data_IF_957709810143
#
_entry.id   IF_957709810143
#
_cell.length_a   1.000
_cell.length_b   1.000
_cell.length_c   1.000
_cell.angle_alpha   90.00
_cell.angle_beta   90.00
_cell.angle_gamma   90.00
#
_symmetry.space_group_name_H-M   'P 1'
#
loop_
_entity.id
_entity.type
_entity.pdbx_description
1 polymer ?
#
# COMPACT_ATOMS: atom_id res chain seq x y z
N UNK A 1 11.97 -33.70 -31.78
CA UNK A 1 12.87 -32.88 -31.11
C UNK A 1 12.12 -31.55 -31.13
N UNK A 2 11.40 -30.82 -29.97
CA UNK A 2 11.23 -29.30 -29.84
C UNK A 2 10.23 -29.71 -28.88
N UNK A 3 11.09 -30.12 -27.27
CA UNK A 3 10.55 -29.28 -26.24
C UNK A 3 10.56 -27.51 -25.70
N UNK A 4 10.66 -26.91 -26.98
CA UNK A 4 10.60 -25.54 -25.76
C UNK A 4 9.87 -25.21 -24.82
N UNK A 5 10.45 -25.58 -23.45
CA UNK A 5 10.91 -25.33 -21.89
C UNK A 5 9.57 -23.86 -22.07
N UNK A 6 8.59 -24.60 -21.55
CA UNK A 6 7.21 -23.42 -20.68
C UNK A 6 7.83 -23.98 -18.66
N UNK A 7 8.83 -23.63 -18.84
CA UNK A 7 9.16 -23.31 -17.48
C UNK A 7 8.69 -22.87 -16.55
N UNK A 8 7.29 -22.85 -15.76
CA UNK A 8 6.62 -23.04 -14.45
C UNK A 8 6.13 -21.89 -14.29
N UNK A 9 5.17 -21.52 -14.23
CA UNK A 9 4.53 -20.27 -13.42
C UNK A 9 4.05 -21.53 -12.04
N UNK A 10 4.55 -21.46 -11.14
CA UNK A 10 3.61 -22.41 -9.78
C UNK A 10 2.96 -20.74 -9.37
N UNK A 11 1.90 -20.77 -9.27
CA UNK A 11 1.14 -19.42 -8.40
C UNK A 11 1.57 -19.99 -7.00
N UNK A 12 1.43 -18.92 -6.39
CA UNK A 12 2.19 -18.64 -4.81
C UNK A 12 0.83 -19.31 -3.84
N UNK A 13 1.89 -20.39 -3.06
CA UNK A 13 0.72 -21.22 -2.27
C UNK A 13 -0.01 -20.13 -1.16
N UNK A 14 -1.28 -20.47 -0.89
CA UNK A 14 -2.03 -19.91 0.09
C UNK A 14 -1.80 -20.17 1.04
N UNK A 15 -1.94 -19.10 2.01
CA UNK A 15 -2.40 -17.58 1.70
C UNK A 15 -1.48 -16.72 1.10
N UNK A 16 -1.88 -16.13 0.62
CA UNK A 16 -1.43 -14.89 -0.21
C UNK A 16 -0.82 -14.04 1.52
N UNK A 17 0.54 -13.46 1.46
CA UNK A 17 0.70 -12.53 2.73
C UNK A 17 1.24 -11.16 2.11
N UNK A 18 0.57 -10.25 2.55
CA UNK A 18 1.08 -8.54 2.54
C UNK A 18 2.36 -8.76 2.33
N UNK A 19 2.76 -7.65 1.68
CA UNK A 19 4.35 -7.45 1.75
C UNK A 19 5.12 -6.40 2.17
N UNK A 20 3.55 -5.05 2.11
CA UNK A 20 3.98 -3.59 1.79
C UNK A 20 4.16 -3.13 3.53
N UNK A 21 4.65 -3.85 4.42
CA UNK A 21 4.97 -4.03 6.41
C UNK A 21 6.23 -4.93 6.23
N UNK A 22 7.36 -3.83 6.27
CA UNK A 22 9.40 -4.24 6.13
C UNK A 22 9.49 -5.11 7.48
N UNK A 23 8.98 -4.98 8.58
CA UNK A 23 8.94 -5.30 10.05
C UNK A 23 8.48 -6.98 9.57
N UNK A 24 7.16 -7.01 9.26
CA UNK A 24 7.30 -8.50 8.62
C UNK A 24 7.52 -9.33 7.75
N UNK A 25 8.35 -8.37 6.79
CA UNK A 25 9.21 -9.26 6.01
C UNK A 25 10.86 -9.24 6.64
N UNK A 26 11.38 -8.51 7.36
CA UNK A 26 12.51 -8.96 7.99
C UNK A 26 12.58 -10.09 9.03
N UNK A 27 11.08 -10.03 9.17
CA UNK A 27 11.04 -11.46 10.50
C UNK A 27 10.94 -12.41 9.73
N UNK A 28 10.17 -11.83 8.47
CA UNK A 28 9.80 -13.48 7.60
C UNK A 28 11.58 -14.30 7.40
N UNK A 29 11.93 -12.82 6.71
CA UNK A 29 13.25 -13.37 5.70
C UNK A 29 14.54 -13.97 7.08
N UNK A 30 14.69 -13.76 8.21
CA UNK A 30 15.13 -13.92 9.54
C UNK A 30 14.41 -15.20 10.11
N UNK A 31 13.71 -15.75 10.17
CA UNK A 31 13.00 -15.57 11.49
C UNK A 31 12.06 -17.19 11.03
N UNK A 32 11.65 -17.15 10.16
CA UNK A 32 10.87 -17.95 9.32
C UNK A 32 10.96 -17.92 7.48
N UNK A 33 11.58 -18.21 7.24
CA UNK A 33 11.74 -18.13 5.32
C UNK A 33 10.77 -19.45 4.89
N UNK A 34 10.26 -20.32 5.67
CA UNK A 34 9.13 -21.45 5.09
C UNK A 34 8.13 -20.43 4.61
N UNK A 35 8.00 -19.23 5.24
CA UNK A 35 6.37 -18.27 5.13
C UNK A 35 6.92 -17.37 3.84
N UNK A 36 8.32 -17.17 3.03
CA UNK A 36 8.62 -16.38 1.88
C UNK A 36 7.76 -16.99 0.86
N UNK A 37 7.11 -17.82 0.43
CA UNK A 37 7.00 -18.43 -0.75
C UNK A 37 5.36 -17.89 -0.75
N UNK A 38 4.90 -17.69 0.50
CA UNK A 38 3.45 -16.65 0.27
C UNK A 38 3.71 -15.65 0.58
N UNK A 39 4.28 -14.95 0.72
CA UNK A 39 4.48 -13.35 0.52
C UNK A 39 4.30 -12.95 -0.74
N UNK A 40 3.71 -11.89 -1.14
CA UNK A 40 3.26 -11.50 -2.25
C UNK A 40 4.90 -10.52 -2.83
N UNK A 41 4.87 -10.69 -4.10
CA UNK A 41 6.39 -9.53 -4.99
C UNK A 41 6.01 -8.88 -4.72
N UNK A 42 5.03 -8.14 -4.98
CA UNK A 42 4.63 -6.63 -5.38
C UNK A 42 5.18 -5.70 -4.06
N UNK A 43 6.14 -5.23 -4.61
CA UNK A 43 6.77 -3.67 -3.97
C UNK A 43 5.89 -3.01 -2.96
N UNK A 44 6.60 -2.61 -1.78
CA UNK A 44 5.67 -1.96 -0.94
C UNK A 44 5.21 -0.44 -1.92
N UNK A 45 4.21 0.13 -1.24
CA UNK A 45 4.26 1.46 -2.08
C UNK A 45 5.30 2.38 -2.04
N UNK A 46 6.20 2.79 -0.89
CA UNK A 46 7.10 3.11 -0.84
C UNK A 46 8.77 2.91 -2.41
N UNK A 47 8.68 2.06 -2.47
CA UNK A 47 9.63 1.35 -3.82
C UNK A 47 8.38 1.13 -4.73
N UNK A 48 7.49 1.03 -5.00
CA UNK A 48 6.37 1.69 -6.29
C UNK A 48 7.02 2.90 -6.34
N UNK A 49 6.55 4.23 -5.46
CA UNK A 49 6.85 5.25 -5.98
C UNK A 49 8.30 5.54 -6.20
N UNK A 50 8.72 5.09 -5.61
CA UNK A 50 10.50 5.38 -5.71
C UNK A 50 10.68 4.95 -7.32
N UNK A 51 10.53 3.28 -7.52
CA UNK A 51 10.85 2.78 -9.32
C UNK A 51 9.91 4.22 -9.99
N UNK A 52 9.12 4.64 -9.84
CA UNK A 52 8.03 5.56 -10.41
C UNK A 52 9.13 6.71 -10.65
N UNK A 53 10.01 7.28 -10.02
CA UNK A 53 10.28 9.02 -9.78
C UNK A 53 11.25 8.34 -10.10
N UNK A 54 12.46 7.57 -9.51
CA UNK A 54 13.49 7.14 -10.26
C UNK A 54 13.69 6.62 -12.00
N UNK A 55 12.27 6.25 -12.42
CA UNK A 55 12.56 5.30 -13.73
C UNK A 55 11.53 6.53 -14.83
N UNK A 56 10.33 6.87 -14.52
CA UNK A 56 9.54 7.73 -15.37
C UNK A 56 9.89 9.39 -15.00
N UNK A 57 9.31 9.41 -13.73
CA UNK A 57 9.90 11.04 -13.70
C UNK A 57 11.09 11.60 -14.04
N UNK A 58 12.17 10.99 -13.64
CA UNK A 58 13.67 11.29 -14.25
C UNK A 58 13.77 11.51 -15.85
N UNK A 59 13.14 10.01 -15.90
CA UNK A 59 13.19 10.25 -17.98
C UNK A 59 12.42 11.20 -18.58
N UNK A 60 11.75 11.67 -18.00
CA UNK A 60 10.30 12.45 -18.70
C UNK A 60 10.44 13.90 -18.49
N UNK A 61 11.73 13.89 -17.23
CA UNK A 61 12.65 15.58 -17.25
C UNK A 61 13.80 15.24 -17.56
N UNK A 62 14.13 14.51 -18.53
CA UNK A 62 15.55 14.57 -19.43
C UNK A 62 16.64 14.05 -18.17
N UNK A 63 16.34 14.08 -16.62
CA UNK A 63 17.49 13.52 -15.48
C UNK A 63 17.92 12.50 -15.44
N UNK A 64 19.10 12.48 -15.32
CA UNK A 64 20.28 11.12 -14.65
C UNK A 64 19.04 11.00 -13.27
N UNK A 65 18.71 9.52 -13.34
CA UNK A 65 18.35 8.52 -12.05
C UNK A 65 19.24 9.13 -10.67
N UNK A 66 20.31 9.20 -11.10
CA UNK A 66 21.42 9.28 -9.69
C UNK A 66 21.29 11.17 -9.64
N UNK A 67 20.85 11.78 -10.49
CA UNK A 67 20.67 12.70 -10.13
C UNK A 67 19.36 13.36 -9.40
N UNK A 68 18.38 12.47 -9.48
CA UNK A 68 17.20 12.70 -8.37
C UNK A 68 17.32 12.40 -7.10
N UNK A 69 17.46 13.15 -6.07
CA UNK A 69 17.15 12.14 -4.37
C UNK A 69 15.67 12.43 -4.22
N UNK A 70 15.43 11.21 -4.17
CA UNK A 70 13.93 10.81 -3.63
C UNK A 70 14.35 10.37 -1.83
N UNK A 71 13.48 11.26 -1.15
CA UNK A 71 13.11 11.23 0.28
C UNK A 71 11.73 10.50 0.10
N UNK A 72 11.25 9.91 1.10
CA UNK A 72 9.80 9.45 1.60
C UNK A 72 9.28 9.83 3.27
N UNK A 73 8.60 10.45 3.59
CA UNK A 73 8.08 10.49 5.26
C UNK A 73 7.47 9.47 5.49
N UNK A 74 7.87 8.81 6.14
CA UNK A 74 7.06 7.52 6.93
C UNK A 74 7.07 7.56 8.18
N UNK A 75 5.80 6.68 9.15
CA UNK A 75 5.27 6.74 10.27
C UNK A 75 6.24 5.42 10.90
N UNK A 76 7.41 4.81 10.09
CA UNK A 76 8.16 4.09 10.57
C UNK A 76 9.83 4.08 10.15
N UNK A 77 10.44 3.27 11.18
CA UNK A 77 11.51 3.02 11.49
C UNK A 77 12.50 2.11 10.24
N UNK A 78 11.18 0.77 9.98
CA UNK A 78 11.69 -0.11 9.58
C UNK A 78 11.59 0.35 8.03
N UNK A 79 11.22 1.05 7.34
CA UNK A 79 11.21 1.55 5.67
C UNK A 79 12.25 2.46 5.38
N UNK A 80 13.22 2.51 6.62
CA UNK A 80 14.88 2.94 6.79
C UNK A 80 15.66 1.94 5.70
N UNK A 81 15.52 0.74 6.71
CA UNK A 81 15.39 -0.84 6.56
C UNK A 81 15.07 -0.65 5.06
N UNK A 82 14.13 -1.02 4.66
CA UNK A 82 13.66 -1.08 3.30
C UNK A 82 14.28 -0.73 2.15
N UNK A 83 14.51 0.54 2.18
CA UNK A 83 15.06 2.08 1.75
C UNK A 83 16.44 1.36 0.87
N UNK A 84 17.05 0.98 2.48
CA UNK A 84 18.87 0.23 2.01
C UNK A 84 18.94 -0.83 1.56
N UNK A 85 17.92 -1.19 1.46
CA UNK A 85 18.19 -3.15 0.79
C UNK A 85 18.76 -2.87 -0.72
N UNK A 86 19.25 -3.32 -1.08
CA UNK A 86 20.40 -3.76 -2.59
C UNK A 86 19.71 -4.32 -3.50
N UNK A 87 18.43 -5.21 -3.12
CA UNK A 87 17.01 -5.42 -3.75
C UNK A 87 16.50 -4.17 -4.65
N UNK A 88 16.05 -2.73 -3.95
CA UNK A 88 15.31 -2.16 -4.52
C UNK A 88 16.73 -0.71 -5.24
N UNK A 89 17.37 -1.00 -6.19
CA UNK A 89 18.12 -0.20 -6.46
C UNK A 89 17.88 -0.38 -8.41
N UNK A 90 18.11 0.39 -9.23
CA UNK A 90 17.93 0.42 -10.40
C UNK A 90 19.18 -0.10 -11.07
N UNK A 91 19.20 -1.06 -12.17
CA UNK A 91 20.48 -1.85 -12.90
C UNK A 91 21.08 -0.63 -13.60
N UNK A 92 22.22 -0.85 -13.90
CA UNK A 92 23.04 -0.02 -14.95
C UNK A 92 22.54 -0.89 -15.72
N UNK A 93 21.93 -0.77 -16.81
CA UNK A 93 21.51 -1.29 -18.28
C UNK A 93 20.62 -2.48 -18.25
N UNK A 94 19.64 -2.88 -17.40
CA UNK A 94 18.68 -3.18 -17.83
C UNK A 94 17.74 -3.64 -16.78
N UNK A 95 16.54 -4.13 -16.89
CA UNK A 95 15.07 -4.19 -16.03
C UNK A 95 15.19 -5.45 -15.12
N UNK A 96 15.47 -5.43 -13.46
CA UNK A 96 15.69 -6.22 -12.71
C UNK A 96 15.89 -5.77 -11.71
N UNK A 97 16.05 -6.81 -10.56
CA UNK A 97 16.04 -6.55 -8.93
C UNK A 97 17.83 -6.67 -8.34
N UNK A 98 18.14 -5.92 -7.70
CA UNK A 98 19.60 -6.18 -7.18
C UNK A 98 20.92 -5.18 -8.19
N UNK A 99 20.08 -4.57 -8.80
CA UNK A 99 21.44 -3.20 -9.68
C UNK A 99 22.57 -2.75 -8.90
N UNK A 100 23.11 -2.30 -9.77
CA UNK A 100 24.20 -1.26 -8.95
C UNK A 100 24.36 0.28 -8.92
N UNK A 101 23.15 0.45 -9.37
CA UNK A 101 22.38 1.63 -9.99
C UNK A 101 22.00 2.54 -8.56
N UNK A 102 21.30 3.95 -8.68
CA UNK A 102 21.05 4.35 -7.59
C UNK A 102 19.86 3.63 -6.73
N UNK A 103 19.76 3.90 -5.33
CA UNK A 103 18.33 3.41 -4.53
C UNK A 103 17.21 4.05 -5.29
N UNK A 104 15.89 3.18 -5.12
CA UNK A 104 14.79 3.78 -5.67
C UNK A 104 14.22 4.73 -4.71
N UNK A 105 14.47 4.60 -3.28
CA UNK A 105 14.51 5.49 -2.39
C UNK A 105 15.82 5.74 -1.57
N UNK A 106 16.30 7.29 -1.70
CA UNK A 106 17.53 7.54 -1.21
C UNK A 106 17.66 8.06 0.22
N UNK A 107 16.45 8.42 0.96
CA UNK A 107 16.36 8.52 1.96
C UNK A 107 14.87 8.30 2.82
N UNK A 108 14.25 7.92 3.93
CA UNK A 108 13.40 7.97 4.53
C UNK A 108 13.48 8.80 5.75
N UNK A 109 12.43 9.78 5.78
CA UNK A 109 12.60 10.66 7.37
C UNK A 109 11.37 9.78 7.77
N UNK A 110 11.28 9.83 9.77
CA UNK A 110 10.02 9.35 10.34
C UNK A 110 9.15 10.78 10.59
N UNK A 111 8.03 10.26 10.34
CA UNK A 111 6.95 11.69 11.07
C UNK A 111 7.40 12.04 12.02
N UNK A 112 8.22 11.86 13.48
CA UNK A 112 8.91 12.58 14.39
C UNK A 112 10.45 13.23 14.03
N UNK A 113 11.29 12.72 12.86
CA UNK A 113 12.06 13.31 12.45
C UNK A 113 11.83 14.46 11.16
N UNK A 114 10.66 14.48 10.89
CA UNK A 114 10.37 15.64 10.64
C UNK A 114 9.90 16.80 11.22
N UNK A 115 9.25 16.41 12.44
CA UNK A 115 8.67 17.78 13.63
C UNK A 115 10.01 18.17 14.16
N UNK A 116 11.28 17.41 14.42
CA UNK A 116 11.77 18.03 14.61
C UNK A 116 13.09 18.80 13.91
N UNK A 117 13.19 18.20 12.32
CA UNK A 117 13.67 19.01 11.40
C UNK A 117 12.75 20.77 11.42
N UNK A 118 11.08 20.61 11.29
CA UNK A 118 10.43 21.55 11.68
C UNK A 118 10.94 23.09 12.44
N UNK A 119 10.85 22.19 13.81
CA UNK A 119 10.99 22.72 14.94
C UNK A 119 12.59 23.71 14.44
N UNK A 120 14.01 22.86 14.00
CA UNK A 120 15.38 23.08 14.67
C UNK A 120 15.77 23.75 13.51
N UNK A 121 15.24 23.51 12.21
CA UNK A 121 15.64 24.32 10.86
C UNK A 121 14.98 25.59 10.68
N UNK A 122 13.70 25.44 11.33
CA UNK A 122 12.31 26.78 10.46
C UNK A 122 12.03 27.52 11.96
N UNK A 123 12.24 27.31 12.87
CA UNK A 123 11.55 27.51 14.07
C UNK A 123 10.13 27.54 14.22
N UNK A 124 9.91 26.09 13.42
CA UNK A 124 8.20 25.99 13.45
C UNK A 124 7.92 24.89 14.15
N UNK A 125 7.82 25.19 15.55
CA UNK A 125 6.70 24.43 16.48
C UNK A 125 6.05 23.65 15.70
N UNK A 126 5.87 22.21 15.69
CA UNK A 126 4.26 21.50 15.73
C UNK A 126 3.84 21.76 16.93
N UNK A 127 3.36 22.94 16.81
CA UNK A 127 2.44 23.03 18.38
C UNK A 127 0.95 22.30 17.66
N UNK A 128 -0.10 21.90 18.26
CA UNK A 128 -1.56 22.02 17.72
C UNK A 128 -1.51 23.39 18.23
N UNK A 129 -1.69 24.19 16.78
CA UNK A 129 -2.31 25.42 16.82
C UNK A 129 -3.78 25.70 16.73
N UNK A 130 -3.69 25.95 18.52
CA UNK A 130 -4.86 26.68 19.01
C UNK A 130 -5.73 27.89 17.91
N UNK A 131 -6.80 26.88 17.51
CA UNK A 131 -7.22 27.15 15.87
C UNK A 131 -7.74 26.11 14.97
N UNK A 132 -6.84 25.09 14.59
CA UNK A 132 -7.46 23.81 14.12
C UNK A 132 -8.45 23.13 14.78
N UNK A 133 -9.58 23.71 14.52
CA UNK A 133 -10.70 23.04 14.73
C UNK A 133 -10.61 21.88 14.92
N UNK A 134 -11.34 20.66 15.83
CA UNK A 134 -11.61 19.30 16.29
C UNK A 134 -12.05 18.30 15.66
N UNK A 135 -12.75 19.23 14.12
CA UNK A 135 -12.87 18.74 13.04
C UNK A 135 -12.45 18.49 12.60
N UNK A 136 -12.72 16.90 11.82
CA UNK A 136 -11.61 16.37 10.54
C UNK A 136 -11.40 17.07 9.66
N UNK A 137 -11.61 18.59 9.41
CA UNK A 137 -11.15 19.56 8.59
C UNK A 137 -9.84 20.01 8.93
N UNK A 138 -8.49 19.92 9.84
CA UNK A 138 -7.43 20.20 10.33
C UNK A 138 -6.59 19.20 9.53
N UNK A 139 -6.35 17.90 9.46
CA UNK A 139 -5.57 17.11 8.55
C UNK A 139 -7.01 17.46 7.36
N UNK A 140 -7.48 17.91 6.98
CA UNK A 140 -8.10 18.23 5.41
C UNK A 140 -7.49 19.50 5.05
N UNK A 141 -7.15 20.43 5.79
CA UNK A 141 -6.25 21.69 5.46
C UNK A 141 -5.31 21.54 5.53
N UNK A 142 -4.25 20.82 6.10
CA UNK A 142 -3.14 20.28 6.07
C UNK A 142 -3.05 19.78 4.53
N UNK A 143 -4.00 18.95 3.60
CA UNK A 143 -3.99 18.18 2.52
C UNK A 143 -4.44 19.39 1.07
N UNK A 144 -5.26 19.93 2.12
CA UNK A 144 -6.01 21.06 0.96
C UNK A 144 -4.52 22.58 1.11
N UNK A 145 -4.11 22.77 2.25
CA UNK A 145 -2.58 23.69 1.97
C UNK A 145 -1.83 23.81 1.33
N UNK A 146 -1.66 21.66 1.27
CA UNK A 146 -0.89 20.97 0.14
C UNK A 146 -1.19 20.98 -1.36
N UNK A 147 -2.65 21.36 -1.36
CA UNK A 147 -3.34 21.33 -2.53
C UNK A 147 -3.58 22.68 -3.13
N UNK A 148 -3.02 23.77 -2.28
CA UNK A 148 -3.27 25.19 -2.30
C UNK A 148 -1.80 25.80 -2.56
N UNK A 149 -0.68 24.98 -1.92
CA UNK A 149 0.39 25.29 -2.53
C UNK A 149 0.70 25.23 -4.15
N UNK A 150 0.98 26.35 -4.74
CA UNK A 150 1.12 25.60 -6.61
C UNK A 150 2.05 24.33 -6.66
N UNK A 151 1.54 23.63 -6.79
CA UNK A 151 2.26 22.30 -7.22
C UNK A 151 3.73 22.74 -7.15
N UNK A 152 4.76 21.93 -6.90
CA UNK A 152 5.67 22.00 -7.45
C UNK A 152 5.74 21.28 -9.14
N UNK A 153 6.40 22.24 -10.11
CA UNK A 153 6.32 21.44 -11.02
C UNK A 153 6.83 19.95 -11.10
N UNK A 154 6.95 19.00 -10.41
CA UNK A 154 6.90 17.63 -10.12
C UNK A 154 5.42 17.71 -9.54
N UNK A 155 4.76 18.08 -8.81
CA UNK A 155 3.45 17.33 -8.10
C UNK A 155 2.69 17.21 -8.82
N UNK A 156 2.10 18.86 -9.66
CA UNK A 156 1.11 18.79 -10.88
C UNK A 156 1.56 17.56 -12.13
N UNK A 157 2.82 17.37 -12.00
CA UNK A 157 3.40 16.46 -13.17
C UNK A 157 3.55 14.94 -12.53
N UNK A 158 3.55 14.77 -11.34
CA UNK A 158 3.35 13.15 -11.03
C UNK A 158 1.68 13.12 -10.55
N UNK A 159 0.93 14.05 -10.41
CA UNK A 159 -0.82 14.17 -10.31
C UNK A 159 -1.05 13.94 -11.29
N UNK A 160 -0.60 14.05 -12.67
CA UNK A 160 -0.85 13.82 -14.46
C UNK A 160 -0.09 12.91 -15.27
N UNK A 161 1.23 12.35 -14.26
CA UNK A 161 1.98 11.31 -14.93
C UNK A 161 2.67 11.81 -16.16
N UNK A 162 2.84 12.78 -16.20
CA UNK A 162 3.54 13.83 -17.25
C UNK A 162 2.61 14.25 -18.57
N UNK A 163 1.23 14.16 -18.36
CA UNK A 163 0.17 14.82 -19.67
C UNK A 163 0.31 16.60 -19.59
N UNK A 164 0.66 16.88 -18.56
CA UNK A 164 0.32 18.59 -18.72
C UNK A 164 -0.95 19.10 -18.74
N UNK A 165 -2.04 17.80 -18.57
CA UNK A 165 -3.47 18.08 -18.66
C UNK A 165 -3.54 17.80 -16.91
N UNK A 166 -4.51 18.92 -16.48
CA UNK A 166 -5.13 19.13 -15.21
C UNK A 166 -6.16 17.91 -14.74
N UNK A 167 -6.43 17.29 -14.19
CA UNK A 167 -7.74 16.82 -14.21
C UNK A 167 -8.86 17.51 -14.14
N UNK A 168 -9.88 17.29 -15.44
CA UNK A 168 -10.93 17.95 -15.72
C UNK A 168 -11.87 17.11 -14.81
N UNK A 169 -13.04 16.99 -14.08
CA UNK A 169 -14.07 16.40 -13.92
C UNK A 169 -15.17 16.36 -15.61
N UNK A 170 -14.92 14.98 -16.04
CA UNK A 170 -15.72 15.37 -17.22
C UNK A 170 -17.11 15.93 -17.04
N UNK A 171 -18.15 16.71 -18.14
CA UNK A 171 -17.36 16.84 -19.63
C UNK A 171 -18.43 17.82 -19.96
N UNK A 172 -18.01 18.38 -21.23
CA UNK A 172 -18.64 18.35 -22.49
C UNK A 172 -18.67 19.47 -23.45
N UNK A 173 -18.67 19.02 -25.11
CA UNK A 173 -18.19 19.99 -26.35
C UNK A 173 -19.53 20.85 -26.29
N UNK A 174 -19.23 22.06 -27.25
CA UNK A 174 -19.33 22.38 -28.41
C UNK A 174 -18.61 23.67 -29.00
N UNK A 175 -18.37 24.17 -30.38
CA UNK A 175 -17.76 24.93 -30.73
C UNK A 175 -16.54 24.92 -32.02
N UNK A 176 -17.32 24.34 -32.89
CA UNK A 176 -15.97 24.45 -34.23
C UNK A 176 -15.67 25.87 -34.86
N UNK A 177 -15.33 26.51 -35.90
CA UNK A 177 -14.84 25.95 -36.95
C UNK A 177 -13.67 26.04 -37.79
N UNK A 178 -13.15 25.17 -38.44
CA UNK A 178 -12.04 25.21 -39.76
C UNK A 178 -11.68 24.20 -39.65
N UNK A 179 -11.69 22.90 -40.84
CA UNK A 179 -10.92 22.66 -42.27
C UNK A 179 -9.27 22.59 -41.79
N UNK A 180 -8.96 20.97 -42.48
CA UNK A 180 -9.40 19.93 -43.80
C UNK A 180 -8.75 18.74 -43.84
N UNK A 181 -9.49 17.81 -44.39
CA UNK A 181 -9.22 16.21 -45.14
C UNK A 181 -8.33 15.62 -43.84
N UNK A 182 -8.92 14.48 -43.99
CA UNK A 182 -9.24 13.24 -44.21
C UNK A 182 -8.49 11.52 -44.17
N UNK A 183 -9.38 10.59 -43.96
CA UNK A 183 -9.33 9.29 -44.36
C UNK A 183 -8.83 8.45 -43.24
N UNK A 184 -9.95 7.67 -42.43
CA UNK A 184 -10.60 6.24 -42.56
C UNK A 184 -9.23 5.08 -42.30
N UNK A 185 -9.15 4.22 -41.05
CA UNK A 185 -9.63 2.88 -41.00
C UNK A 185 -9.64 2.50 -39.39
N UNK A 186 -11.46 1.87 -39.13
CA UNK A 186 -11.96 1.36 -38.45
C UNK A 186 -10.92 -0.07 -37.73
N UNK A 187 -11.27 0.16 -36.36
CA UNK A 187 -11.59 -1.31 -35.72
C UNK A 187 -12.17 -1.38 -34.68
N UNK A 188 -13.49 -1.91 -34.57
CA UNK A 188 -15.01 -1.67 -33.79
C UNK A 188 -14.25 -2.80 -32.62
N UNK A 189 -14.35 -2.14 -31.23
CA UNK A 189 -14.94 -3.37 -29.86
C UNK A 189 -16.27 -2.46 -29.67
N UNK A 190 -17.55 -3.48 -29.58
CA UNK A 190 -18.29 -3.52 -29.22
C UNK A 190 -18.62 -2.88 -27.75
N UNK A 191 -19.95 -1.51 -27.60
CA UNK A 191 -19.93 -1.05 -26.54
C UNK A 191 -21.56 -0.91 -26.45
N UNK A 192 -21.97 -1.68 -25.37
CA UNK A 192 -23.27 -1.83 -25.54
C UNK A 192 -23.85 -2.43 -23.57
N UNK A 193 -23.61 -1.60 -22.69
CA UNK A 193 -24.27 -1.43 -21.63
C UNK A 193 -24.79 -0.62 -20.63
N UNK A 194 -26.00 0.26 -21.17
CA UNK A 194 -26.66 1.28 -20.27
C UNK A 194 -26.20 1.47 -18.91
N UNK A 195 -25.92 3.03 -19.03
CA UNK A 195 -25.54 3.50 -17.69
C UNK A 195 -26.37 5.24 -17.67
N UNK A 196 -27.88 4.68 -17.58
CA UNK A 196 -28.12 6.38 -17.03
C UNK A 196 -28.34 5.76 -15.58
N UNK A 197 -27.74 6.78 -15.04
CA UNK A 197 -28.10 7.16 -13.93
C UNK A 197 -28.08 8.53 -14.36
N UNK A 198 -28.88 9.28 -13.28
CA UNK A 198 -29.07 11.18 -13.21
C UNK A 198 -27.92 11.71 -12.95
N UNK A 199 -27.47 12.64 -13.62
CA UNK A 199 -26.41 13.46 -13.09
C UNK A 199 -27.60 14.92 -12.28
N UNK A 200 -27.46 14.63 -10.82
CA UNK A 200 -27.57 15.92 -9.98
C UNK A 200 -26.34 16.28 -10.09
N UNK A 201 -25.84 17.46 -9.95
CA UNK A 201 -25.32 18.55 -9.52
C UNK A 201 -24.11 18.55 -8.84
N UNK A 202 -22.82 18.52 -9.36
CA UNK A 202 -22.04 18.25 -8.93
C UNK A 202 -21.23 19.88 -8.59
N UNK A 203 -21.01 20.66 -7.82
CA UNK A 203 -20.29 21.85 -7.15
C UNK A 203 -18.49 21.40 -7.13
N UNK A 204 -18.27 22.42 -7.69
CA UNK A 204 -16.57 22.94 -8.01
C UNK A 204 -15.78 22.78 -6.34
N UNK A 205 -16.48 22.20 -5.64
CA UNK A 205 -15.67 21.61 -4.29
C UNK A 205 -15.66 20.21 -3.68
N UNK A 206 -15.73 18.93 -4.59
CA UNK A 206 -15.94 17.79 -4.14
C UNK A 206 -14.19 17.01 -3.64
N UNK A 207 -13.55 17.67 -2.82
CA UNK A 207 -12.32 16.94 -2.04
C UNK A 207 -12.67 14.79 -2.49
N UNK A 208 -11.60 14.39 -3.61
CA UNK A 208 -11.72 13.39 -3.36
C UNK A 208 -10.41 12.38 -2.89
N UNK A 209 -10.57 11.12 -2.93
CA UNK A 209 -9.01 10.39 -2.95
C UNK A 209 -9.21 9.14 -3.26
N UNK A 210 -8.19 9.15 -3.75
CA UNK A 210 -7.91 7.27 -4.60
C UNK A 210 -8.40 6.24 -3.32
N UNK A 211 -8.65 4.99 -3.23
CA UNK A 211 -9.34 4.79 -1.98
C UNK A 211 -10.56 3.76 -2.51
N UNK A 212 -10.50 2.40 -1.72
CA UNK A 212 -11.47 1.69 -1.62
C UNK A 212 -13.19 2.47 -1.71
N UNK A 213 -13.70 1.91 -2.45
CA UNK A 213 -14.54 2.58 -2.76
C UNK A 213 -15.70 2.14 -1.91
N UNK A 214 -16.06 2.60 -0.37
CA UNK A 214 -16.79 2.24 1.16
C UNK A 214 -16.59 3.56 1.51
N UNK A 215 -17.86 4.15 1.64
CA UNK A 215 -17.78 5.75 2.63
C UNK A 215 -17.66 5.48 4.15
N UNK A 216 -17.64 3.96 4.35
CA UNK A 216 -16.92 3.72 6.06
C UNK A 216 -15.61 2.86 5.45
N UNK A 217 -15.05 2.70 4.65
CA UNK A 217 -13.58 2.89 4.31
C UNK A 217 -12.95 3.69 4.35
N UNK A 218 -11.28 3.14 4.10
CA UNK A 218 -10.30 3.61 4.81
C UNK A 218 -9.02 3.35 5.80
N UNK A 219 -8.50 4.10 6.62
CA UNK A 219 -7.81 3.78 7.81
C UNK A 219 -6.48 4.27 7.55
N UNK A 220 -5.58 3.91 8.53
CA UNK A 220 -4.61 4.16 9.24
C UNK A 220 -3.37 3.44 8.57
N UNK A 221 -3.76 2.42 7.69
CA UNK A 221 -2.88 1.33 7.40
C UNK A 221 -2.36 1.09 5.77
N UNK A 222 -3.37 1.45 4.91
CA UNK A 222 -3.81 1.64 3.41
C UNK A 222 -4.64 0.40 2.65
N UNK A 223 -5.42 0.04 3.82
CA UNK A 223 -6.65 -0.62 3.48
C UNK A 223 -6.34 -1.75 2.28
N UNK A 224 -5.72 -1.84 2.38
CA UNK A 224 -5.28 -2.98 0.96
C UNK A 224 -5.94 -4.42 1.16
N UNK A 225 -6.91 -4.59 2.38
CA UNK A 225 -7.12 -6.37 2.76
C UNK A 225 -8.96 -5.73 1.77
N UNK A 226 -8.96 -4.47 2.33
CA UNK A 226 -10.78 -4.09 1.69
C UNK A 226 -10.42 -4.27 -0.05
N UNK A 227 -9.49 -3.69 -0.47
CA UNK A 227 -9.44 -3.17 -2.03
C UNK A 227 -9.54 -4.53 -2.90
N UNK A 228 -8.38 -5.75 -1.91
CA UNK A 228 -8.19 -6.86 -2.92
C UNK A 228 -9.20 -7.85 -2.64
N UNK A 229 -10.21 -7.95 -1.09
CA UNK A 229 -11.48 -8.80 -1.39
C UNK A 229 -12.53 -8.63 -1.86
N UNK A 230 -12.76 -6.88 -2.54
CA UNK A 230 -13.64 -6.76 -3.21
C UNK A 230 -13.25 -6.69 -4.80
N UNK A 231 -11.73 -6.60 -5.39
CA UNK A 231 -11.29 -6.72 -6.51
C UNK A 231 -11.39 -8.48 -6.58
N UNK A 232 -11.01 -8.66 -5.93
CA UNK A 232 -10.93 -11.10 -5.64
C UNK A 232 -12.72 -11.11 -5.97
N UNK A 233 -13.40 -10.76 -5.07
CA UNK A 233 -14.88 -11.42 -5.15
C UNK A 233 -16.13 -10.95 -6.52
N UNK A 234 -15.53 -9.54 -7.16
CA UNK A 234 -15.98 -9.52 -8.21
C UNK A 234 -14.96 -10.12 -9.58
N UNK A 235 -13.70 -10.47 -9.74
CA UNK A 235 -12.89 -11.40 -10.45
C UNK A 235 -13.39 -12.69 -10.66
N UNK A 236 -13.28 -13.44 -9.55
CA UNK A 236 -13.10 -14.60 -9.34
C UNK A 236 -14.21 -15.05 -9.41
N UNK A 237 -15.65 -14.35 -8.75
CA UNK A 237 -16.95 -14.99 -8.21
C UNK A 237 -17.94 -14.33 -9.01
N UNK A 238 -17.70 -13.11 -10.11
CA UNK A 238 -18.79 -11.77 -10.23
C UNK A 238 -19.38 -11.38 -9.32
N UNK A 239 -19.18 -11.41 -7.78
CA UNK A 239 -19.61 -10.52 -6.77
C UNK A 239 -19.50 -9.38 -6.89
N UNK A 240 -20.24 -8.12 -6.66
CA UNK A 240 -19.90 -7.18 -6.08
C UNK A 240 -20.28 -6.62 -4.60
N UNK A 241 -19.71 -6.17 -3.55
CA UNK A 241 -19.10 -6.53 -2.60
C UNK A 241 -19.82 -4.52 -2.59
N UNK A 242 -20.33 -4.13 -2.12
CA UNK A 242 -20.65 -2.86 -2.17
C UNK A 242 -21.08 -2.49 -0.45
N UNK A 243 -20.69 -1.37 0.12
CA UNK A 243 -21.04 -1.30 1.67
C UNK A 243 -19.58 -1.29 2.62
N UNK A 244 -19.90 -1.30 3.72
CA UNK A 244 -18.70 -1.90 4.76
C UNK A 244 -18.61 -3.06 5.23
N UNK A 245 -17.43 -3.72 5.12
CA UNK A 245 -17.08 -5.09 5.14
C UNK A 245 -17.15 -5.45 6.82
N UNK A 246 -18.27 -6.66 6.57
CA UNK A 246 -18.56 -6.70 8.34
C UNK A 246 -16.99 -7.65 8.56
N UNK A 247 -16.45 -7.52 9.58
CA UNK A 247 -15.28 -7.90 10.48
C UNK A 247 -15.81 -8.77 11.27
N UNK A 248 -15.43 -9.95 11.39
CA UNK A 248 -15.30 -11.01 12.53
C UNK A 248 -14.39 -10.79 13.60
N UNK A 249 -14.62 -10.72 15.02
CA UNK A 249 -13.14 -10.85 15.37
C UNK A 249 -12.97 -12.18 16.17
N UNK A 250 -12.40 -12.89 15.84
CA UNK A 250 -12.18 -14.57 16.06
C UNK A 250 -11.91 -14.75 17.50
N UNK A 251 -10.88 -13.73 18.27
CA UNK A 251 -10.78 -13.86 19.87
C UNK A 251 -10.93 -12.49 19.54
N UNK A 252 -11.90 -12.97 21.22
CA UNK A 252 -13.32 -11.80 21.84
C UNK A 252 -11.90 -10.87 22.69
N UNK A 253 -12.17 -9.59 22.47
CA UNK A 253 -10.71 -8.06 22.78
C UNK A 253 -9.22 -8.30 21.96
N UNK A 254 -9.31 -9.52 20.91
CA UNK A 254 -8.25 -8.81 19.73
C UNK A 254 -8.39 -8.28 18.67
N UNK A 255 -8.23 -6.64 19.00
CA UNK A 255 -8.64 -6.06 17.83
C UNK A 255 -8.13 -5.80 16.51
N UNK A 256 -6.49 -6.38 16.95
CA UNK A 256 -5.77 -6.54 15.86
C UNK A 256 -5.62 -8.02 15.22
N UNK A 257 -6.34 -8.60 15.54
CA UNK A 257 -7.03 -9.86 14.75
C UNK A 257 -8.29 -9.65 13.99
N UNK A 258 -8.40 -9.44 12.52
CA UNK A 258 -10.05 -9.46 12.18
C UNK A 258 -10.22 -10.46 10.98
N UNK A 259 -11.17 -10.83 10.79
CA UNK A 259 -11.59 -11.52 9.54
C UNK A 259 -12.71 -11.42 8.65
N UNK A 260 -12.90 -11.22 7.48
CA UNK A 260 -13.66 -11.24 6.59
C UNK A 260 -14.04 -12.66 5.44
N UNK A 261 -15.62 -12.48 5.47
CA UNK A 261 -15.02 -13.97 4.45
C UNK A 261 -16.84 -13.54 3.98
N UNK A 262 -16.43 -13.77 2.46
CA UNK A 262 -17.38 -14.01 1.35
C UNK A 262 -18.20 -15.41 1.29
N UNK A 263 -19.48 -15.56 1.08
CA UNK A 263 -20.21 -16.68 1.21
C UNK A 263 -21.24 -16.35 0.05
N UNK A 264 -21.25 -18.17 -0.34
CA UNK A 264 -21.29 -18.01 -1.45
C UNK A 264 -23.52 -18.32 -1.57
N UNK A 265 -24.11 -18.30 -2.64
CA UNK A 265 -25.76 -18.57 -2.39
C UNK A 265 -26.07 -20.22 -1.80
N UNK A 266 -25.21 -20.84 -1.80
CA UNK A 266 -25.44 -22.38 -1.02
C UNK A 266 -24.52 -22.27 0.40
N UNK A 267 -24.11 -20.96 0.95
CA UNK A 267 -23.76 -20.94 2.86
C UNK A 267 -22.16 -21.58 2.21
N UNK A 268 -21.75 -21.99 1.16
CA UNK A 268 -20.36 -22.11 0.90
C UNK A 268 -18.92 -20.89 1.30
N UNK A 269 -18.27 -21.08 1.60
CA UNK A 269 -16.99 -19.72 1.84
C UNK A 269 -16.57 -19.83 0.47
N UNK A 270 -16.60 -18.56 -0.41
CA UNK A 270 -15.96 -18.31 -1.31
C UNK A 270 -14.24 -17.74 -1.18
N UNK A 271 -14.52 -16.71 -0.57
CA UNK A 271 -12.65 -16.19 0.01
C UNK A 271 -13.34 -15.86 1.69
N UNK A 272 -11.67 -16.35 2.24
CA UNK A 272 -11.67 -16.07 3.57
C UNK A 272 -10.50 -15.03 3.82
N UNK A 273 -10.68 -13.57 4.24
CA UNK A 273 -9.35 -12.43 4.60
C UNK A 273 -9.07 -12.51 5.96
N UNK A 274 -7.78 -11.89 6.17
CA UNK A 274 -7.16 -11.49 7.68
C UNK A 274 -6.51 -9.94 7.32
N UNK A 275 -6.75 -9.68 8.67
CA UNK A 275 -6.33 -8.40 8.91
C UNK A 275 -5.30 -9.02 10.14
N UNK A 276 -3.47 -8.86 10.06
CA UNK A 276 -3.27 -9.31 11.57
C UNK A 276 -1.89 -8.40 11.96
N UNK A 277 -2.22 -7.44 12.68
CA UNK A 277 -1.60 -6.58 13.47
C UNK A 277 -0.41 -6.88 14.45
N UNK A 278 0.61 -6.68 14.49
CA UNK A 278 1.19 -6.99 15.78
C UNK A 278 1.93 -8.63 16.10
N UNK A 279 3.31 -8.58 16.21
CA UNK A 279 3.89 -9.61 16.11
C UNK A 279 3.50 -10.46 16.89
N UNK A 280 2.61 -10.75 18.01
CA UNK A 280 2.24 -11.57 18.63
C UNK A 280 1.30 -12.47 17.52
N UNK A 281 0.51 -11.69 16.89
CA UNK A 281 -0.66 -12.51 15.52
C UNK A 281 0.14 -13.10 15.16
N UNK A 282 1.17 -12.24 14.18
CA UNK A 282 2.02 -12.78 12.95
C UNK A 282 2.63 -14.22 13.19
N UNK A 283 2.84 -14.30 14.43
CA UNK A 283 3.95 -15.05 15.24
C UNK A 283 3.04 -16.78 15.63
N UNK A 284 1.39 -16.37 15.42
CA UNK A 284 0.46 -17.32 15.86
C UNK A 284 0.03 -17.87 14.59
N UNK A 285 -0.35 -16.88 13.45
CA UNK A 285 -0.37 -17.06 12.16
C UNK A 285 0.68 -18.09 11.20
N UNK A 286 1.85 -17.64 11.38
CA UNK A 286 3.31 -18.32 11.11
C UNK A 286 3.15 -20.01 11.36
N UNK A 287 3.00 -20.40 12.74
CA UNK A 287 3.03 -21.37 13.26
C UNK A 287 1.63 -22.44 12.47
N UNK A 288 0.68 -21.80 12.26
CA UNK A 288 -0.13 -22.50 11.55
C UNK A 288 -0.22 -22.59 9.63
N UNK A 289 0.57 -21.94 9.06
CA UNK A 289 1.02 -21.69 7.59
C UNK A 289 1.69 -23.31 7.46
N UNK A 290 1.55 -24.34 7.30
CA UNK A 290 2.42 -25.43 7.35
C UNK A 290 3.27 -25.33 6.10
N UNK A 291 4.82 -26.18 6.02
CA UNK A 291 5.39 -25.86 4.60
C UNK A 291 4.99 -27.17 3.96
N UNK A 292 4.41 -27.00 2.70
CA UNK A 292 4.14 -27.89 1.96
C UNK A 292 2.45 -27.90 2.09
N UNK A 293 1.38 -27.27 1.13
CA UNK A 293 0.93 -28.60 0.06
C UNK A 293 0.68 -27.75 -1.19
N UNK A 294 0.98 -27.90 -2.31
CA UNK A 294 1.02 -26.83 -3.93
C UNK A 294 -0.38 -26.60 -4.01
N UNK A 295 -1.28 -27.05 -3.48
CA UNK A 295 -2.74 -27.16 -3.34
C UNK A 295 -3.57 -26.00 -4.17
N UNK A 296 -3.29 -25.12 -4.58
CA UNK A 296 -4.39 -24.43 -4.94
C UNK A 296 -5.72 -24.36 -5.48
N UNK A 297 -6.69 -25.09 -4.35
CA UNK A 297 -7.61 -25.40 -4.65
C UNK A 297 -8.56 -23.88 -3.81
N UNK A 298 -8.66 -23.27 -5.16
CA UNK A 298 -9.90 -22.42 -5.02
C UNK A 298 -11.10 -23.09 -4.24
N UNK A 299 -11.20 -23.10 -3.42
CA UNK A 299 -13.13 -23.57 -3.31
C UNK A 299 -12.98 -24.99 -2.10
N UNK A 300 -12.27 -25.65 -2.27
CA UNK A 300 -11.90 -27.02 -1.68
C UNK A 300 -11.47 -27.78 -0.69
N UNK A 301 -10.13 -27.05 -0.45
CA UNK A 301 -9.38 -27.66 0.60
C UNK A 301 -8.81 -27.01 1.69
N UNK A 302 -9.40 -27.52 2.52
CA UNK A 302 -8.99 -26.75 3.86
C UNK A 302 -7.83 -27.22 4.88
N UNK A 303 -6.68 -27.49 4.19
CA UNK A 303 -5.25 -28.49 5.13
C UNK A 303 -4.32 -26.68 4.87
N UNK A 304 -4.46 -26.07 5.71
CA UNK A 304 -3.33 -24.86 6.39
C UNK A 304 -4.49 -23.97 7.08
N UNK A 305 -3.59 -22.84 6.99
CA UNK A 305 -4.12 -21.42 7.95
C UNK A 305 -5.35 -21.34 7.88
N UNK A 306 -5.90 -21.70 6.82
CA UNK A 306 -7.47 -21.19 6.12
C UNK A 306 -7.79 -20.23 5.80
N UNK A 307 -6.94 -19.67 5.33
CA UNK A 307 -7.46 -17.97 4.47
C UNK A 307 -6.74 -17.87 3.15
N UNK A 308 -7.42 -16.78 2.27
CA UNK A 308 -6.69 -16.99 1.10
C UNK A 308 -5.78 -15.57 1.20
N UNK A 309 -6.26 -14.76 1.65
CA UNK A 309 -5.47 -13.50 2.07
C UNK A 309 -4.89 -13.04 2.99
N UNK A 310 -4.26 -12.25 3.53
CA UNK A 310 -3.88 -11.96 5.14
C UNK A 310 -2.84 -10.50 5.10
N UNK A 311 -3.45 -9.62 5.38
CA UNK A 311 -2.61 -8.52 5.47
C UNK A 311 -2.20 -8.07 6.96
N UNK A 312 -0.52 -8.06 6.80
CA UNK A 312 0.13 -8.05 7.60
C UNK A 312 0.97 -6.84 8.30
N UNK A 313 1.01 -6.05 9.67
CA UNK A 313 1.40 -5.40 9.89
C UNK A 313 1.79 -5.58 11.51
N UNK A 314 3.91 -5.13 11.15
CA UNK A 314 4.49 -5.36 12.74
C UNK A 314 3.85 -4.95 13.44
N UNK A 315 3.59 -3.60 13.73
CA UNK A 315 3.21 -3.01 15.07
C UNK A 315 1.31 -3.13 14.97
N UNK A 316 0.87 -3.11 16.22
CA UNK A 316 -0.35 -3.10 16.82
C UNK A 316 -1.11 -1.99 16.30
N UNK A 317 -1.78 -2.25 16.11
CA UNK A 317 -3.14 -1.09 15.29
C UNK A 317 -2.59 -0.49 13.78
N UNK A 318 -1.53 -1.36 13.54
CA UNK A 318 -0.52 -1.12 11.91
C UNK A 318 -0.07 0.21 12.18
N UNK A 319 -0.08 0.86 10.70
CA UNK A 319 1.10 2.14 10.67
C UNK A 319 0.82 3.52 11.30
N UNK A 320 -0.18 3.93 11.93
CA UNK A 320 -0.75 4.90 12.75
C UNK A 320 0.21 4.66 14.26
N UNK A 321 0.55 3.07 14.90
CA UNK A 321 1.09 3.32 16.03
C UNK A 321 2.39 2.83 15.54
N UNK A 322 3.19 3.20 14.80
CA UNK A 322 4.33 2.79 13.96
C UNK A 322 5.30 3.93 14.66
N UNK A 323 6.38 2.93 14.98
CA UNK A 323 7.76 3.22 15.92
C UNK A 323 8.01 5.11 15.58
N UNK A 324 7.98 5.52 14.26
CA UNK A 324 8.47 6.68 14.20
C UNK A 324 7.52 7.68 13.70
N UNK A 325 6.27 7.40 14.99
CA UNK A 325 5.20 8.58 15.39
C UNK A 325 5.26 9.33 16.07
N UNK A 326 4.86 10.11 16.72
CA UNK A 326 5.08 11.24 17.83
C UNK A 326 4.70 10.76 18.74
N UNK A 327 4.91 10.96 19.90
CA UNK A 327 4.20 10.04 21.51
C UNK A 327 2.79 11.22 21.22
N UNK A 328 2.25 10.48 22.15
CA UNK A 328 1.38 11.27 22.66
C UNK A 328 1.67 12.99 23.17
N UNK A 329 0.68 13.79 23.12
CA UNK A 329 1.00 15.56 23.27
C UNK A 329 1.06 15.45 24.98
N UNK A 330 1.69 16.29 25.04
CA UNK A 330 1.70 16.44 26.99
C UNK A 330 0.66 16.71 27.38
N UNK A 331 0.23 16.78 28.56
CA UNK A 331 -1.06 17.29 29.01
C UNK A 331 -1.49 18.94 29.01
N UNK A 332 -2.42 19.59 28.69
CA UNK A 332 -2.47 20.78 28.88
C UNK A 332 -1.70 21.70 30.10
N UNK A 333 -1.08 22.80 29.92
CA UNK A 333 -0.74 23.42 30.72
C UNK A 333 -1.65 23.77 31.88
N UNK A 334 -1.58 23.76 33.17
CA UNK A 334 -2.39 24.14 34.34
C UNK A 334 -2.81 25.59 34.33
N UNK A 335 -4.50 26.10 33.73
CA UNK A 335 -3.98 27.22 34.38
C UNK A 335 -4.25 28.08 35.85
N UNK A 336 -3.28 28.33 36.09
CA UNK A 336 -2.79 28.86 37.51
C UNK A 336 -4.26 29.88 37.97
N UNK A 337 -4.42 29.14 38.87
CA UNK A 337 -5.51 29.07 40.02
C UNK A 337 -6.72 28.49 39.80
N UNK A 338 -6.98 27.91 39.14
CA UNK A 338 -8.08 26.83 39.29
C UNK A 338 -7.37 25.72 39.57
N UNK A 339 -7.95 25.52 41.17
CA UNK A 339 -7.84 24.18 42.32
C UNK A 339 -8.64 22.89 41.79
N UNK A 340 -8.62 22.46 40.10
CA UNK A 340 -9.33 21.87 39.74
C UNK A 340 -7.91 20.86 39.87
N UNK A 341 -8.66 18.80 39.54
CA UNK A 341 -7.85 18.18 39.17
C UNK A 341 -6.61 18.25 38.14
N UNK A 342 -5.42 17.71 37.96
CA UNK A 342 -4.79 17.71 36.90
C UNK A 342 -5.54 17.07 35.52
N UNK A 343 -5.39 17.75 34.36
CA UNK A 343 -6.06 17.06 33.35
C UNK A 343 -4.98 15.81 33.23
N UNK A 344 -5.63 14.58 33.15
CA UNK A 344 -5.24 13.67 32.06
C UNK A 344 -4.43 13.64 31.27
N UNK A 345 -3.40 13.00 30.74
CA UNK A 345 -2.10 13.08 29.64
C UNK A 345 -3.06 11.76 28.85
N UNK A 346 -3.19 11.68 27.33
CA UNK A 346 -3.61 11.38 26.44
C UNK A 346 -2.92 10.26 26.06
N UNK A 347 -2.81 9.09 26.14
CA UNK A 347 -2.50 7.52 26.62
C UNK A 347 -2.43 6.90 24.94
N UNK A 348 -1.30 6.74 24.76
CA UNK A 348 -0.96 5.83 23.03
C UNK A 348 -2.40 5.20 22.06
N UNK A 349 -3.09 4.73 22.90
CA UNK A 349 -4.14 3.76 22.62
C UNK A 349 -5.10 5.22 21.84
N UNK A 350 -5.40 5.88 22.99
CA UNK A 350 -6.56 7.32 22.56
C UNK A 350 -6.13 7.45 20.86
N UNK A 351 -4.71 8.39 21.04
CA UNK A 351 -4.14 9.05 19.77
C UNK A 351 -4.20 8.01 18.90
N UNK A 352 -3.80 6.84 18.77
CA UNK A 352 -4.27 6.18 17.90
C UNK A 352 -5.91 5.53 17.10
N UNK A 353 -6.83 5.53 18.50
CA UNK A 353 -8.35 5.74 18.18
C UNK A 353 -8.42 6.79 17.19
N UNK A 354 -8.08 8.22 17.93
CA UNK A 354 -8.66 9.40 17.23
C UNK A 354 -7.66 9.89 15.70
N UNK A 355 -6.16 9.49 15.60
CA UNK A 355 -6.16 8.57 14.11
C UNK A 355 -6.63 7.89 13.39
N UNK A 356 -6.93 6.87 13.42
CA UNK A 356 -7.93 5.80 12.86
C UNK A 356 -9.25 6.50 12.31
N UNK A 357 -9.43 7.58 13.50
CA UNK A 357 -11.12 8.45 12.87
C UNK A 357 -11.10 9.56 12.10
N UNK A 358 -9.60 10.17 11.86
CA UNK A 358 -9.81 11.24 10.47
C UNK A 358 -8.79 10.64 9.49
N UNK A 359 -8.83 9.01 9.28
CA UNK A 359 -7.97 8.51 8.60
C UNK A 359 -9.09 7.66 7.69
N UNK A 360 -10.70 7.70 8.32
CA UNK A 360 -11.88 7.00 7.48
C UNK A 360 -12.13 7.98 6.80
N UNK A 361 -12.83 7.94 5.85
CA UNK A 361 -13.62 8.82 4.78
C UNK A 361 -15.41 8.72 5.68
N UNK A 362 -15.18 8.44 6.22
CA UNK A 362 -17.15 8.12 6.99
C UNK A 362 -17.85 9.43 7.54
N UNK A 363 -17.14 10.61 7.84
CA UNK A 363 -17.72 11.40 7.63
C UNK A 363 -18.26 12.25 6.48
N UNK A 364 -18.19 11.87 5.22
CA UNK A 364 -19.03 12.25 3.98
C UNK A 364 -18.23 13.35 3.48
N UNK A 365 -17.30 13.54 4.08
CA UNK A 365 -16.66 14.74 3.02
C UNK A 365 -15.89 14.61 2.36
N UNK A 366 -15.00 13.50 2.01
CA UNK A 366 -14.13 13.39 1.07
C UNK A 366 -14.68 11.87 0.38
N UNK A 367 -14.84 11.98 -0.97
CA UNK A 367 -15.43 11.00 -2.26
C UNK A 367 -13.79 9.83 -2.32
N UNK A 368 -14.45 8.75 -2.17
CA UNK A 368 -13.16 7.58 -2.33
C UNK A 368 -13.44 7.26 -3.60
N UNK A 369 -12.20 7.41 -4.29
CA UNK A 369 -12.54 6.29 -5.88
C UNK A 369 -11.19 5.52 -6.11
N UNK A 370 -12.00 4.04 -6.47
CA UNK A 370 -11.35 2.88 -6.40
C UNK A 370 -10.03 3.37 -7.48
N UNK A 371 -9.09 2.69 -6.90
CA UNK A 371 -7.75 2.88 -7.95
C UNK A 371 -7.58 2.32 -8.54
N UNK A 372 -8.23 1.34 -9.09
CA UNK A 372 -8.18 0.85 -10.68
C UNK A 372 -8.75 2.58 -12.01
N UNK A 373 -9.72 3.20 -11.18
CA UNK A 373 -10.30 3.83 -12.18
C UNK A 373 -9.51 5.47 -12.22
N UNK A 374 -8.60 5.01 -11.99
CA UNK A 374 -7.31 6.19 -12.09
C UNK A 374 -6.87 5.99 -13.43
N UNK A 375 -7.30 7.36 -14.46
CA UNK A 375 -6.79 7.15 -15.46
C UNK A 375 -5.55 7.43 -15.86
N UNK A 376 -4.64 7.79 -14.84
CA UNK A 376 -3.15 8.24 -14.90
C UNK A 376 -2.40 6.50 -14.69
N UNK A 377 -2.72 5.86 -13.81
CA UNK A 377 -2.69 4.66 -13.42
C UNK A 377 -2.66 3.65 -15.50
N UNK A 378 -3.66 3.97 -15.37
CA UNK A 378 -4.26 3.21 -16.97
C UNK A 378 -3.31 4.00 -17.97
N UNK A 379 -3.20 5.13 -18.16
CA UNK A 379 -2.23 5.82 -19.07
C UNK A 379 -0.70 4.96 -18.57
N UNK A 380 -0.15 5.50 -16.94
CA UNK A 380 1.16 4.85 -16.94
C UNK A 380 1.22 3.08 -17.57
N UNK A 381 0.35 1.99 -17.28
CA UNK A 381 0.49 0.89 -17.46
C UNK A 381 0.43 0.70 -19.33
N UNK A 382 -0.35 1.50 -19.82
CA UNK A 382 -0.42 1.64 -21.54
C UNK A 382 1.25 2.05 -22.13
N UNK A 383 1.71 3.34 -21.65
CA UNK A 383 2.33 3.69 -22.35
C UNK A 383 3.74 3.64 -21.81
N UNK A 384 3.83 3.15 -20.39
CA UNK A 384 5.08 3.42 -20.11
C UNK A 384 5.46 1.90 -19.68
N UNK A 385 5.05 1.53 -18.73
CA UNK A 385 4.70 -0.51 -18.65
C UNK A 385 4.70 -1.31 -19.77
N UNK A 386 4.02 -1.02 -20.23
CA UNK A 386 3.54 -1.56 -21.88
C UNK A 386 3.22 -2.73 -21.67
N UNK A 387 1.82 -3.23 -21.03
CA UNK A 387 1.57 -4.48 -20.71
C UNK A 387 0.37 -4.22 -19.23
N UNK A 388 -0.28 -5.57 -19.13
CA UNK A 388 -1.33 -5.79 -18.22
C UNK A 388 -0.53 -5.78 -16.86
N UNK A 389 -1.67 -5.48 -15.69
CA UNK A 389 -1.27 -5.99 -14.34
C UNK A 389 -0.19 -7.39 -14.52
N UNK A 390 0.39 -7.44 -13.64
CA UNK A 390 0.88 -8.84 -13.62
C UNK A 390 1.68 -9.43 -14.80
N UNK A 391 1.88 -8.59 -16.28
CA UNK A 391 2.88 -9.00 -17.38
C UNK A 391 4.54 -8.81 -17.10
N UNK A 392 5.49 -9.60 -17.26
CA UNK A 392 6.37 -9.08 -17.27
C UNK A 392 6.90 -7.83 -17.17
N UNK A 393 6.65 -7.35 -18.22
CA UNK A 393 7.49 -5.70 -17.75
C UNK A 393 6.88 -5.05 -16.51
N UNK A 394 5.11 -5.36 -16.25
CA UNK A 394 5.07 -5.14 -14.74
C UNK A 394 5.68 -5.59 -13.44
N UNK A 395 6.12 -6.96 -14.07
CA UNK A 395 7.22 -7.42 -12.99
C UNK A 395 8.33 -7.05 -12.68
N UNK A 396 8.81 -6.53 -13.79
CA UNK A 396 10.25 -6.43 -14.10
C UNK A 396 10.67 -4.82 -12.90
N UNK A 397 9.18 -3.67 -12.99
CA UNK A 397 9.22 -2.74 -12.51
C UNK A 397 8.85 -2.66 -11.14
N UNK A 398 7.69 -3.80 -10.67
CA UNK A 398 7.08 -3.56 -9.42
C UNK A 398 7.12 -4.56 -8.79
N UNK A 399 7.75 -5.60 -8.69
CA UNK A 399 7.99 -7.02 -8.20
C UNK A 399 9.44 -6.90 -7.91
N UNK A 400 9.83 -7.25 -6.36
CA UNK A 400 10.95 -7.73 -6.00
C UNK A 400 10.89 -9.27 -5.16
N UNK A 401 11.86 -9.74 -5.04
CA UNK A 401 12.00 -11.08 -3.96
C UNK A 401 12.68 -11.15 -2.68
N UNK A 402 11.89 -12.29 -1.95
CA UNK A 402 12.38 -12.32 -0.48
C UNK A 402 13.22 -13.30 -0.12
N UNK A 403 14.54 -13.59 0.63
CA UNK A 403 15.55 -14.04 0.69
C UNK A 403 15.45 -14.22 1.77
N UNK A 404 15.96 -15.66 2.48
CA UNK A 404 16.59 -16.32 3.61
C UNK A 404 17.54 -16.14 3.63
N UNK A 405 17.63 -14.40 4.17
CA UNK A 405 18.84 -13.70 4.90
C UNK A 405 19.66 -14.47 6.17
N UNK A 406 18.59 -15.43 6.90
CA UNK A 406 19.74 -16.08 7.45
C UNK A 406 20.36 -17.47 6.87
N UNK A 407 20.15 -17.86 6.15
CA UNK A 407 21.00 -18.99 5.07
C UNK A 407 22.13 -18.06 4.57
N UNK A 408 21.29 -17.32 3.95
CA UNK A 408 22.50 -16.39 3.15
C UNK A 408 24.05 -15.87 4.07
N UNK A 409 23.09 -15.23 5.35
CA UNK A 409 25.11 -15.14 6.04
C UNK A 409 25.27 -16.18 7.05
N UNK A 410 24.86 -17.12 6.86
CA UNK A 410 25.42 -18.71 7.25
C UNK A 410 26.18 -18.82 6.47
N UNK A 411 26.41 -18.88 5.03
CA UNK A 411 26.95 -18.88 3.71
C UNK A 411 27.86 -17.94 3.40
N UNK A 412 27.72 -16.82 3.71
CA UNK A 412 28.71 -15.50 3.79
C UNK A 412 29.83 -16.20 4.92
N UNK A 413 29.36 -16.36 5.81
CA UNK A 413 30.28 -16.88 7.06
C UNK A 413 31.15 -18.16 6.71
N UNK A 414 31.31 -18.84 5.34
CA UNK A 414 32.36 -19.72 5.20
C UNK A 414 31.81 -21.18 5.89
N UNK A 415 30.58 -21.00 6.51
CA UNK A 415 30.26 -22.69 6.26
C UNK A 415 29.31 -23.76 5.83
N UNK A 416 29.36 -24.41 4.80
CA UNK A 416 28.46 -25.28 4.31
C UNK A 416 27.90 -26.51 5.42
N UNK A 417 28.55 -26.78 6.24
CA UNK A 417 28.08 -27.46 7.35
C UNK A 417 26.86 -26.54 8.56
N UNK A 418 27.06 -25.41 8.43
CA UNK A 418 26.45 -24.39 9.12
C UNK A 418 24.99 -24.15 8.24
N UNK A 419 25.11 -23.84 7.54
CA UNK A 419 23.66 -23.81 6.54
C UNK A 419 22.97 -24.64 6.79
N UNK A 420 23.72 -26.19 6.71
CA UNK A 420 23.33 -27.61 6.31
C UNK A 420 22.63 -28.02 7.74
N UNK A 421 23.03 -27.25 9.32
CA UNK A 421 23.09 -27.35 10.35
C UNK A 421 21.16 -26.50 10.73
N UNK A 422 21.43 -25.75 9.75
CA UNK A 422 20.35 -24.82 9.63
C UNK A 422 19.21 -25.24 9.08
N UNK A 423 19.35 -25.82 8.24
CA UNK A 423 18.71 -26.37 6.83
C UNK A 423 18.09 -27.77 7.99
N UNK A 424 18.29 -28.07 8.52
CA UNK A 424 18.33 -29.41 9.25
C UNK A 424 17.39 -28.77 10.40
N UNK A 425 17.46 -27.93 11.06
CA UNK A 425 16.81 -27.45 12.21
C UNK A 425 15.47 -27.03 11.98
N UNK A 426 15.18 -26.63 10.51
CA UNK A 426 14.13 -25.93 10.03
C UNK A 426 13.49 -27.37 9.19
N UNK A 427 13.59 -28.25 9.09
CA UNK A 427 13.03 -29.60 8.35
C UNK A 427 12.41 -30.50 9.48
N UNK A 428 12.66 -30.30 10.75
CA UNK A 428 12.19 -30.95 11.99
C UNK A 428 11.41 -30.24 12.69
N UNK A 429 10.60 -29.49 12.10
CA UNK A 429 9.03 -28.64 12.82
C UNK A 429 8.16 -28.50 11.77
#
# INVERSE_FOLDING_TARGET
>A
QNQNQNQSQNPNPLPVLASACPGWVCYAEKQSPGVLPHISNVKSPQQVMGTIVKRRVAAALGLDPAAVFHVAVMPCYDKKLEASRGDFRGEPGGDGDGGEGPPDVDCVLTTGEVAELLAGAFGIAVKERDGYSTEAAGAREGAAALARVPPAPLDGWLASFGTGRRPSPSSSGAGAPGDDAEMDMDVDVDADADASVAASGADANDEWVWGCDSKEGGGGSGGYLEHVFRYAAAKLFGIEVRGALEYKIPRARNLDLREVTLEGPDGTTLLRFAQANGFRNIQNMVRKIKPTAHDVHLGTSRDGCGYDYVEIMACPSGCLNGGGQLPPPPPPEEIAGSGGARPRAMTAKELVDELETKYRWGDGTVEPRPPDASPEVAEAYRDWVRGAVGSESARALFHTRYHDRGAEAAAAAGGAVAAAAQLKLTSDW
#
